data_IF_976239315597
#
_entry.id   IF_976239315597
#
_cell.length_a   1.000
_cell.length_b   1.000
_cell.length_c   1.000
_cell.angle_alpha   90.00
_cell.angle_beta   90.00
_cell.angle_gamma   90.00
#
_symmetry.space_group_name_H-M   'P 1'
#
loop_
_entity.id
_entity.type
_entity.pdbx_description
1 polymer ?
#
# COMPACT_ATOMS: atom_id res chain seq x y z
N UNK A 1 4.89 -10.51 18.07
CA UNK A 1 6.13 -11.43 17.60
C UNK A 1 5.54 -12.23 17.02
N UNK A 2 5.11 -12.93 15.93
CA UNK A 2 4.75 -14.14 15.45
C UNK A 2 5.06 -14.72 14.24
N UNK A 3 4.99 -13.89 13.19
CA UNK A 3 5.65 -14.59 11.89
C UNK A 3 6.78 -14.15 11.06
N UNK A 4 7.28 -13.04 11.24
CA UNK A 4 8.07 -11.71 10.45
C UNK A 4 9.50 -12.48 10.94
N UNK A 5 10.48 -13.14 11.73
CA UNK A 5 11.50 -12.75 11.77
C UNK A 5 12.43 -13.55 10.59
N UNK A 6 12.21 -14.61 10.25
CA UNK A 6 13.56 -15.46 9.38
C UNK A 6 12.11 -15.75 8.47
N UNK A 7 12.66 -15.74 7.27
CA UNK A 7 12.46 -15.96 6.28
C UNK A 7 13.08 -17.27 5.79
N UNK A 8 12.39 -18.21 5.37
CA UNK A 8 13.73 -19.00 4.81
C UNK A 8 14.75 -19.46 3.68
N UNK A 9 15.95 -19.01 3.28
CA UNK A 9 16.89 -19.10 1.96
C UNK A 9 16.36 -18.84 1.17
N UNK A 10 15.21 -19.65 1.09
CA UNK A 10 15.40 -19.74 -0.36
C UNK A 10 14.30 -19.40 -0.73
N UNK A 11 13.33 -18.23 0.04
CA UNK A 11 12.35 -17.33 -0.11
C UNK A 11 13.33 -16.44 -0.80
N UNK A 12 12.24 -15.22 -2.08
CA UNK A 12 13.05 -14.53 -2.56
C UNK A 12 13.01 -13.22 -1.97
N UNK A 13 13.99 -12.84 -1.35
CA UNK A 13 14.15 -11.68 -0.44
C UNK A 13 14.27 -10.20 -1.07
N UNK A 14 13.59 -9.14 -0.54
CA UNK A 14 14.05 -7.62 -1.24
C UNK A 14 15.16 -7.32 -0.60
N UNK A 15 15.77 -6.33 -1.45
CA UNK A 15 16.97 -5.90 -1.26
C UNK A 15 16.80 -4.49 -1.09
N UNK A 16 17.22 -3.78 0.41
CA UNK A 16 17.29 -2.67 0.39
C UNK A 16 18.17 -1.58 0.80
N UNK A 17 18.48 -0.39 0.39
CA UNK A 17 19.54 0.73 0.66
C UNK A 17 19.56 0.71 1.82
N UNK A 18 20.63 0.33 2.86
CA UNK A 18 20.54 0.89 4.04
C UNK A 18 21.89 1.57 4.61
N UNK A 19 23.01 0.90 4.46
CA UNK A 19 23.81 2.07 4.52
C UNK A 19 24.39 3.01 3.57
N UNK A 20 24.68 4.15 4.05
CA UNK A 20 24.92 5.41 2.94
C UNK A 20 25.57 6.63 3.50
N UNK A 21 26.31 7.29 2.85
CA UNK A 21 27.33 8.01 3.52
C UNK A 21 25.89 9.52 3.43
N UNK A 22 25.64 10.43 4.03
CA UNK A 22 24.52 11.26 4.10
C UNK A 22 24.83 12.53 3.23
N UNK A 23 26.12 12.47 3.36
CA UNK A 23 26.83 13.84 2.58
C UNK A 23 26.45 13.31 0.73
N UNK A 24 25.97 12.19 0.72
CA UNK A 24 26.21 11.80 -1.21
C UNK A 24 25.33 10.82 -0.87
N UNK A 25 23.39 11.17 -0.03
CA UNK A 25 22.55 10.62 -0.55
C UNK A 25 21.53 12.01 -0.45
N UNK A 26 20.71 11.49 -1.33
CA UNK A 26 18.85 12.16 -1.23
C UNK A 26 17.99 11.36 -1.17
N UNK A 27 16.71 11.80 -0.70
CA UNK A 27 15.39 10.89 -1.04
C UNK A 27 14.87 11.12 -2.35
N UNK A 28 13.82 10.16 -2.62
CA UNK A 28 13.21 10.19 -3.55
C UNK A 28 12.02 10.90 -3.69
N UNK A 29 11.63 11.70 -4.15
CA UNK A 29 10.47 12.76 -4.38
C UNK A 29 9.26 12.17 -4.35
N UNK A 30 9.12 10.41 -4.17
CA UNK A 30 8.02 9.76 -3.90
C UNK A 30 7.01 9.92 -2.22
N UNK A 31 5.65 10.48 -2.47
CA UNK A 31 5.22 10.67 -1.55
C UNK A 31 4.84 9.73 -0.65
N UNK A 32 5.06 8.51 -0.82
CA UNK A 32 5.00 7.02 -0.20
C UNK A 32 5.85 6.52 -0.60
N UNK A 33 7.01 5.38 0.26
CA UNK A 33 8.04 4.82 -0.03
C UNK A 33 9.72 5.68 -0.47
N UNK A 34 9.63 6.88 -0.31
CA UNK A 34 10.51 7.78 0.09
C UNK A 34 12.04 6.50 0.03
N UNK A 35 12.61 6.56 -0.61
CA UNK A 35 14.15 5.74 -0.69
C UNK A 35 14.83 6.35 -1.02
N UNK A 36 16.06 6.50 -0.17
CA UNK A 36 17.38 7.30 -0.32
C UNK A 36 18.02 6.37 -1.51
N UNK A 37 18.54 7.94 -2.54
CA UNK A 37 19.50 7.49 -3.90
C UNK A 37 20.73 7.95 -3.56
N UNK A 38 21.77 7.35 -4.12
CA UNK A 38 23.20 7.06 -3.97
C UNK A 38 23.83 7.92 -5.12
N UNK A 39 23.90 8.66 -5.54
CA UNK A 39 24.74 8.84 -6.71
C UNK A 39 26.30 7.78 -6.82
N UNK A 40 26.38 7.04 -7.05
CA UNK A 40 27.79 5.76 -6.79
C UNK A 40 27.21 4.53 -7.26
N UNK A 41 28.46 3.52 -7.69
CA UNK A 41 28.73 2.47 -6.57
C UNK A 41 27.54 1.47 -5.37
N UNK A 42 26.61 0.89 -5.79
CA UNK A 42 25.96 0.25 -4.59
C UNK A 42 26.14 -1.24 -4.54
N UNK A 43 27.21 -1.56 -3.48
CA UNK A 43 27.70 -3.02 -3.40
C UNK A 43 26.58 -3.55 -2.42
N UNK A 44 27.08 -4.77 -2.32
CA UNK A 44 25.86 -5.96 -1.50
C UNK A 44 26.24 -6.57 0.00
N UNK A 45 25.71 -6.00 0.94
CA UNK A 45 26.63 -6.09 2.07
C UNK A 45 26.06 -8.09 2.43
N UNK A 46 27.39 -8.45 2.86
CA UNK A 46 26.54 -10.26 3.30
C UNK A 46 25.66 -10.22 4.88
N UNK A 47 25.02 -11.31 4.77
CA UNK A 47 24.43 -10.96 6.14
C UNK A 47 23.04 -10.29 5.99
N UNK A 48 21.95 -10.22 6.87
CA UNK A 48 20.93 -10.30 7.20
C UNK A 48 20.30 -9.08 8.16
N UNK A 49 19.27 -8.73 7.66
CA UNK A 49 19.01 -7.11 8.50
C UNK A 49 17.68 -7.40 8.78
N UNK A 50 17.63 -7.87 10.36
CA UNK A 50 16.18 -7.96 10.69
C UNK A 50 15.68 -6.72 10.95
N UNK A 51 14.26 -6.50 10.62
CA UNK A 51 13.66 -5.76 10.76
C UNK A 51 12.22 -5.97 11.56
N UNK A 52 12.23 -5.12 12.75
CA UNK A 52 11.23 -5.29 13.66
C UNK A 52 9.96 -4.24 13.43
N UNK A 53 9.56 -3.75 11.52
CA UNK A 53 8.28 -3.03 12.13
C UNK A 53 7.45 -3.59 12.36
N UNK A 54 6.72 -4.50 12.49
CA UNK A 54 5.26 -5.41 12.34
C UNK A 54 5.31 -6.09 13.37
N UNK A 55 4.45 -6.07 14.55
CA UNK A 55 5.03 -6.68 16.09
C UNK A 55 3.52 -7.30 15.97
N UNK A 56 2.32 -7.35 15.10
CA UNK A 56 1.18 -7.69 15.20
C UNK A 56 0.33 -7.73 14.15
N UNK A 57 -0.57 -8.34 13.72
CA UNK A 57 -1.48 -8.26 12.44
C UNK A 57 -2.36 -6.82 13.05
N UNK A 58 -2.47 -6.64 13.48
CA UNK A 58 -3.09 -4.95 13.80
C UNK A 58 -2.85 -4.00 13.20
N UNK A 59 -1.13 -3.57 13.88
CA UNK A 59 -0.30 -3.25 13.45
C UNK A 59 0.13 -3.33 11.56
N UNK A 60 -0.12 -4.41 11.16
CA UNK A 60 0.18 -4.72 9.84
C UNK A 60 -1.05 -4.14 9.23
N UNK A 61 -2.16 -4.56 9.64
CA UNK A 61 -3.30 -4.00 9.05
C UNK A 61 -3.23 -2.38 8.61
N UNK A 62 -3.20 -1.59 10.06
CA UNK A 62 -3.40 -0.08 9.83
C UNK A 62 -2.40 -0.04 9.02
N UNK A 63 -1.01 -0.53 8.99
CA UNK A 63 -0.11 -0.19 7.86
C UNK A 63 -0.46 0.03 6.69
N UNK A 64 -0.85 -1.37 6.18
CA UNK A 64 -1.27 -1.45 4.92
C UNK A 64 -2.99 -0.63 4.36
N UNK A 65 -3.63 -0.28 5.71
CA UNK A 65 -4.78 1.03 5.38
C UNK A 65 -4.25 2.17 5.12
N UNK A 66 -3.18 2.86 5.71
CA UNK A 66 -2.35 3.92 5.58
C UNK A 66 -1.84 3.85 3.98
N UNK A 67 -0.67 3.18 4.00
CA UNK A 67 -0.29 2.73 3.32
C UNK A 67 -0.76 3.06 1.72
N UNK A 68 -2.12 2.66 1.44
CA UNK A 68 -2.99 2.31 0.39
C UNK A 68 -3.71 3.58 0.44
N UNK A 69 -4.26 4.21 1.55
CA UNK A 69 -4.48 5.45 1.79
C UNK A 69 -3.76 6.78 0.87
N UNK A 70 -3.04 6.97 0.86
CA UNK A 70 -2.06 7.77 0.26
C UNK A 70 -1.15 7.35 -1.30
N UNK A 71 -1.74 6.08 -1.44
CA UNK A 71 -1.22 5.89 -2.99
C UNK A 71 -2.44 6.52 -3.93
N UNK A 72 -3.93 6.64 -3.25
CA UNK A 72 -4.70 6.74 -4.06
C UNK A 72 -4.95 8.16 -4.50
N UNK A 73 -4.25 9.70 -4.03
CA UNK A 73 -3.93 10.78 -4.60
C UNK A 73 -3.16 10.38 -5.96
N UNK A 74 -1.90 10.08 -5.52
CA UNK A 74 -1.26 9.58 -7.06
C UNK A 74 -1.51 9.17 -7.73
N UNK A 75 -2.81 7.81 -8.00
CA UNK A 75 -3.33 7.00 -8.57
C UNK A 75 -4.18 7.93 -9.54
N UNK A 76 -4.98 8.64 -9.03
CA UNK A 76 -6.23 9.49 -8.81
C UNK A 76 -5.43 10.62 -10.59
N UNK A 77 -4.23 11.26 -9.74
CA UNK A 77 -3.92 11.78 -10.91
C UNK A 77 -3.04 11.48 -12.19
N UNK A 78 -3.15 10.15 -11.71
CA UNK A 78 -2.18 9.60 -13.52
C UNK A 78 -3.31 8.60 -14.47
N UNK A 79 -4.77 8.91 -13.40
CA UNK A 79 -5.81 8.51 -14.41
C UNK A 79 -5.78 6.96 -14.55
N UNK A 80 -5.86 6.35 -13.57
CA UNK A 80 -5.55 4.98 -13.77
C UNK A 80 -6.27 4.19 -14.10
N UNK A 81 -6.78 3.50 -15.95
CA UNK A 81 -8.04 2.96 -16.06
C UNK A 81 -8.12 1.67 -15.54
N UNK A 82 -9.26 1.17 -15.63
CA UNK A 82 -9.64 -0.43 -15.49
C UNK A 82 -9.72 -0.75 -13.72
N UNK A 83 -10.03 0.35 -12.70
CA UNK A 83 -9.67 -0.32 -11.26
C UNK A 83 -10.61 -1.15 -11.17
N UNK A 84 -11.54 -0.96 -11.70
CA UNK A 84 -13.04 -1.94 -11.03
C UNK A 84 -12.22 -3.67 -11.45
N UNK A 85 -11.45 -3.82 -12.81
CA UNK A 85 -11.40 -5.19 -13.07
C UNK A 85 -10.02 -5.40 -11.91
N UNK A 86 -9.22 -4.55 -12.24
CA UNK A 86 -7.61 -4.62 -11.39
C UNK A 86 -8.28 -5.09 -9.89
N UNK A 87 -9.14 -4.35 -9.37
CA UNK A 87 -9.50 -4.71 -7.84
C UNK A 87 -10.33 -5.90 -7.44
N UNK A 88 -10.63 -6.44 -8.90
CA UNK A 88 -11.33 -8.33 -8.74
C UNK A 88 -9.70 -9.28 -8.93
N UNK A 89 -9.09 -8.65 -10.21
CA UNK A 89 -8.12 -9.68 -10.80
C UNK A 89 -6.91 -9.60 -10.24
N UNK A 90 -6.46 -8.64 -9.76
CA UNK A 90 -4.73 -8.35 -9.51
C UNK A 90 -4.65 -9.09 -8.12
N UNK A 91 -5.40 -9.03 -7.06
CA UNK A 91 -5.41 -9.51 -5.95
C UNK A 91 -4.77 -11.36 -6.04
N UNK A 92 -5.75 -11.89 -6.66
CA UNK A 92 -5.68 -12.97 -6.49
C UNK A 92 -4.07 -13.60 -7.60
N UNK A 93 -3.68 -12.74 -8.25
CA UNK A 93 -2.32 -12.95 -9.24
C UNK A 93 -1.45 -12.48 -8.12
N UNK A 94 -1.72 -11.69 -7.45
CA UNK A 94 -0.67 -11.10 -6.43
C UNK A 94 -0.05 -12.19 -5.08
N UNK A 95 -1.66 -12.62 -5.00
CA UNK A 95 -1.03 -14.04 -4.14
C UNK A 95 -0.51 -14.83 -4.47
N UNK A 96 -0.87 -16.00 -6.06
CA UNK A 96 0.04 -16.65 -6.14
C UNK A 96 1.49 -16.01 -6.79
N UNK A 97 1.66 -15.01 -7.36
CA UNK A 97 2.81 -14.49 -7.38
C UNK A 97 3.71 -14.65 -6.22
N UNK A 98 3.15 -14.07 -4.71
CA UNK A 98 3.93 -14.09 -3.47
C UNK A 98 4.03 -15.23 -3.34
N UNK A 99 2.94 -16.28 -3.03
CA UNK A 99 2.84 -17.08 -2.79
C UNK A 99 3.93 -18.54 -2.95
N UNK A 100 3.64 -18.70 -4.26
CA UNK A 100 4.36 -19.66 -5.40
C UNK A 100 5.55 -19.07 -5.82
N UNK A 101 5.44 -17.88 -7.09
CA UNK A 101 6.91 -17.56 -7.08
C UNK A 101 8.17 -17.31 -6.41
N UNK A 102 7.67 -16.39 -5.61
CA UNK A 102 8.68 -16.09 -4.61
C UNK A 102 8.42 -17.25 -3.26
N UNK A 103 7.95 -18.07 -3.27
CA UNK A 103 8.22 -19.46 -2.89
C UNK A 103 8.06 -18.90 -0.67
N UNK A 104 6.97 -18.42 -0.91
CA UNK A 104 6.65 -17.76 0.65
C UNK A 104 6.01 -18.80 1.42
N UNK A 105 5.41 -19.79 0.68
CA UNK A 105 4.91 -21.52 1.49
C UNK A 105 6.14 -22.40 2.25
N UNK A 106 6.94 -21.72 1.69
CA UNK A 106 8.18 -22.35 2.82
C UNK A 106 8.35 -21.67 3.83
N UNK A 107 7.42 -20.75 4.21
CA UNK A 107 7.65 -20.35 5.72
C UNK A 107 6.37 -20.51 6.07
N UNK A 108 5.50 -21.37 5.58
CA UNK A 108 4.18 -22.28 6.34
C UNK A 108 3.39 -21.40 6.45
N UNK A 109 2.45 -20.84 7.38
CA UNK A 109 1.80 -19.88 8.18
C UNK A 109 1.74 -18.35 7.46
N UNK A 110 3.37 -18.49 8.20
CA UNK A 110 3.45 -17.25 8.40
C UNK A 110 3.44 -16.37 6.55
N UNK A 111 3.83 -16.96 5.77
CA UNK A 111 4.53 -16.69 4.22
C UNK A 111 2.79 -16.78 3.69
N UNK A 112 1.67 -17.45 4.62
CA UNK A 112 0.75 -17.38 3.83
C UNK A 112 -0.11 -16.23 4.21
N UNK A 113 -0.70 -16.01 5.79
CA UNK A 113 -0.24 -14.68 6.40
C UNK A 113 0.30 -13.66 5.35
N UNK A 114 1.19 -13.23 5.21
CA UNK A 114 2.09 -12.48 4.20
C UNK A 114 1.41 -12.34 3.31
N UNK A 115 1.37 -13.17 2.50
CA UNK A 115 0.69 -13.73 0.93
C UNK A 115 -0.68 -12.79 0.97
N UNK A 116 -1.37 -12.89 1.88
CA UNK A 116 -3.20 -12.72 2.09
C UNK A 116 -3.05 -11.06 2.22
N UNK A 117 -2.43 -10.88 3.34
CA UNK A 117 -2.22 -9.44 3.96
C UNK A 117 -1.93 -8.53 2.57
N UNK A 118 -0.84 -8.43 1.93
CA UNK A 118 -0.03 -8.72 0.75
C UNK A 118 -1.01 -8.39 -0.49
N UNK A 119 -2.24 -9.31 -0.66
CA UNK A 119 -2.75 -9.26 -1.87
C UNK A 119 -4.18 -8.31 -1.33
N UNK A 120 -4.56 -8.10 0.20
CA UNK A 120 -5.41 -7.46 1.09
C UNK A 120 -5.28 -6.15 0.79
N UNK A 121 -3.67 -5.55 0.58
CA UNK A 121 -3.42 -4.36 0.63
C UNK A 121 -3.31 -3.98 -1.07
N UNK A 122 -3.02 -5.18 -1.91
CA UNK A 122 -3.37 -4.41 -3.43
C UNK A 122 -4.76 -3.68 -3.63
N UNK A 123 -5.96 -4.99 -3.24
CA UNK A 123 -7.33 -4.64 -2.96
C UNK A 123 -7.63 -3.22 -2.52
N UNK A 124 -7.02 -2.96 -1.42
CA UNK A 124 -7.84 -1.84 -0.86
C UNK A 124 -6.98 -0.76 -1.78
N UNK A 125 -6.03 -0.46 -2.09
CA UNK A 125 -5.44 0.27 -2.67
C UNK A 125 -6.24 0.58 -4.52
N UNK A 126 -6.73 -0.45 -5.15
CA UNK A 126 -7.82 -0.28 -5.74
C UNK A 126 -9.32 -0.01 -5.42
N UNK A 127 -9.56 -0.37 -4.24
CA UNK A 127 -10.66 0.00 -3.95
C UNK A 127 -10.85 1.44 -3.24
N UNK A 128 -10.08 2.54 -3.01
CA UNK A 128 -9.86 3.46 -2.24
C UNK A 128 -9.84 4.33 -4.00
N UNK A 129 -8.79 3.83 -4.69
CA UNK A 129 -9.03 4.94 -5.73
C UNK A 129 -10.55 5.11 -6.24
N UNK A 130 -11.36 4.07 -6.34
CA UNK A 130 -12.45 3.73 -6.65
C UNK A 130 -13.56 4.48 -5.83
N UNK A 131 -13.15 4.78 -4.57
CA UNK A 131 -13.87 5.31 -3.63
C UNK A 131 -13.61 6.91 -3.87
N UNK A 132 -12.80 7.17 -3.79
CA UNK A 132 -12.07 8.46 -4.08
C UNK A 132 -12.83 9.13 -5.41
N UNK A 133 -12.79 8.46 -6.63
CA UNK A 133 -13.50 8.75 -7.78
C UNK A 133 -15.06 8.74 -7.38
N UNK A 134 -15.47 8.37 -6.74
CA UNK A 134 -17.01 8.39 -6.56
C UNK A 134 -17.15 9.56 -5.64
N UNK A 135 -16.31 9.87 -4.71
CA UNK A 135 -16.32 11.24 -3.96
C UNK A 135 -16.22 12.42 -4.99
N UNK A 136 -15.61 12.31 -6.11
CA UNK A 136 -14.93 13.56 -6.53
C UNK A 136 -16.39 13.52 -7.57
N UNK A 137 -16.91 12.59 -8.22
CA UNK A 137 -18.14 12.78 -8.97
C UNK A 137 -19.31 13.30 -7.64
N UNK A 138 -19.37 12.87 -6.75
CA UNK A 138 -20.69 13.22 -5.75
C UNK A 138 -20.39 14.63 -5.35
N UNK A 139 -19.42 15.33 -4.94
CA UNK A 139 -19.07 16.23 -4.55
C UNK A 139 -20.13 17.33 -5.20
N UNK A 140 -20.32 17.97 -6.40
CA UNK A 140 -21.20 18.87 -7.31
C UNK A 140 -22.49 18.73 -6.84
N UNK A 141 -22.91 17.37 -6.35
CA UNK A 141 -24.22 16.98 -5.94
C UNK A 141 -24.96 17.19 -4.18
N UNK A 142 -23.71 16.64 -3.75
CA UNK A 142 -23.61 17.06 -2.03
C UNK A 142 -23.41 18.85 -1.94
N UNK A 143 -22.53 19.15 -2.74
CA UNK A 143 -22.37 20.93 -2.64
C UNK A 143 -24.09 21.24 -3.01
N UNK A 144 -24.36 20.71 -4.14
CA UNK A 144 -25.74 21.70 -4.43
C UNK A 144 -26.77 21.04 -3.60
N UNK A 145 -27.10 19.97 -2.77
CA UNK A 145 -27.80 19.79 -1.60
C UNK A 145 -27.29 20.73 -0.56
N UNK A 146 -26.58 21.10 -0.05
CA UNK A 146 -26.07 21.87 0.92
C UNK A 146 -26.74 23.79 0.81
N UNK A 147 -26.64 23.68 -0.28
CA UNK A 147 -26.90 24.59 -0.82
C UNK A 147 -28.10 24.83 -0.81
N UNK A 148 -28.97 23.64 -1.09
CA UNK A 148 -30.58 23.60 -0.70
C UNK A 148 -30.87 23.64 0.86
N UNK A 149 -30.13 23.62 2.05
CA UNK A 149 -30.86 23.69 2.84
C UNK A 149 -31.76 24.17 3.52
N UNK A 150 -32.21 23.76 4.17
CA UNK A 150 -33.87 24.15 4.78
C UNK A 150 -34.04 25.03 4.42
N UNK A 151 -34.83 25.64 3.04
CA UNK A 151 -35.49 27.29 3.12
C UNK A 151 -36.46 27.28 4.34
N UNK A 152 -36.43 27.79 5.38
CA UNK A 152 -36.91 28.07 6.74
C UNK A 152 -38.89 28.59 5.75
N UNK A 153 -39.29 27.05 5.06
CA UNK A 153 -40.70 26.79 5.50
C UNK A 153 -41.48 26.60 6.55
N UNK A 154 -41.20 27.88 7.58
CA UNK A 154 -41.66 27.72 8.70
C UNK A 154 -41.64 29.00 9.51
N UNK A 155 -42.26 30.21 9.30
CA UNK A 155 -42.66 31.46 9.27
C UNK A 155 -43.99 31.71 8.90
N UNK A 156 -45.09 31.11 9.16
CA UNK A 156 -46.43 31.89 9.10
C UNK A 156 -46.96 30.89 9.58
N UNK A 157 -47.67 30.25 10.43
CA UNK A 157 -49.37 29.73 10.67
C UNK A 157 -49.38 30.62 12.08
#
# INVERSE_FOLDING_TARGET
>A
WLFWQFQHPATRMNRYLRLFRRDRASMSSASIHAAPQVAGLVGRLPGWLMHDGERDIGTKVDKVNAYASGTAADRLRRGSGWVRTRMVLYPPVFFLRTWLFKRQFLNGWAGFIASVTGAYYVFLKYAKVYEARRQLALQPIVEAKAELGPRSTDVAA
#
